data_IF_974241306074
#
_entry.id   IF_974241306074
#
_cell.length_a   1.000
_cell.length_b   1.000
_cell.length_c   1.000
_cell.angle_alpha   90.00
_cell.angle_beta   90.00
_cell.angle_gamma   90.00
#
_symmetry.space_group_name_H-M   'P 1'
#
loop_
_entity.id
_entity.type
_entity.pdbx_description
1 polymer ?
#
# COMPACT_ATOMS: atom_id res chain seq x y z
N UNK A 1 29.52 34.65 -31.95
CA UNK A 1 29.26 33.33 -31.36
C UNK A 1 28.11 34.24 -30.31
N UNK A 2 27.09 33.25 -30.85
CA UNK A 2 25.29 33.95 -30.02
C UNK A 2 24.95 33.46 -28.65
N UNK A 3 25.67 34.58 -27.94
CA UNK A 3 25.33 33.97 -25.99
C UNK A 3 23.75 33.89 -26.21
N UNK A 4 22.61 33.95 -26.49
CA UNK A 4 21.43 33.93 -26.67
C UNK A 4 20.83 32.83 -26.24
N UNK A 5 21.60 31.54 -27.24
CA UNK A 5 21.00 30.21 -27.74
C UNK A 5 20.72 29.27 -25.93
N UNK A 6 21.97 29.99 -25.23
CA UNK A 6 22.03 28.66 -24.43
C UNK A 6 20.76 28.97 -23.23
N UNK A 7 20.34 29.62 -23.50
CA UNK A 7 18.83 29.83 -22.19
C UNK A 7 17.86 28.77 -22.50
N UNK A 8 17.89 29.17 -23.74
CA UNK A 8 16.55 27.74 -24.27
C UNK A 8 16.51 26.42 -23.64
N UNK A 9 17.69 26.58 -24.01
CA UNK A 9 17.53 24.51 -23.32
C UNK A 9 17.95 24.58 -22.13
N UNK A 10 18.11 25.33 -20.81
CA UNK A 10 17.71 25.15 -19.48
C UNK A 10 16.12 24.71 -18.95
N UNK A 11 15.60 25.85 -19.94
CA UNK A 11 14.04 25.54 -19.25
C UNK A 11 13.38 24.33 -19.76
N UNK A 12 14.00 23.59 -20.94
CA UNK A 12 13.56 22.36 -21.35
C UNK A 12 13.74 21.33 -19.85
N UNK A 13 14.88 21.53 -19.24
CA UNK A 13 15.62 20.43 -18.63
C UNK A 13 14.30 20.71 -17.27
N UNK A 14 14.09 22.07 -16.74
CA UNK A 14 12.79 22.42 -15.74
C UNK A 14 11.43 21.99 -15.69
N UNK A 15 10.90 21.83 -17.14
CA UNK A 15 9.92 21.42 -17.75
C UNK A 15 9.79 19.77 -16.94
N UNK A 16 11.07 18.93 -17.35
CA UNK A 16 10.56 17.60 -17.04
C UNK A 16 11.35 17.35 -15.82
N UNK A 17 11.91 18.02 -15.34
CA UNK A 17 11.76 17.63 -13.77
C UNK A 17 10.59 17.63 -12.54
N UNK A 18 9.75 18.32 -12.87
CA UNK A 18 7.87 18.30 -11.96
C UNK A 18 7.61 17.45 -11.82
N UNK A 19 7.56 16.35 -13.10
CA UNK A 19 6.58 15.61 -13.67
C UNK A 19 6.88 14.11 -12.42
N UNK A 20 8.15 13.93 -12.33
CA UNK A 20 8.65 13.22 -11.89
C UNK A 20 8.86 12.93 -9.48
N UNK A 21 8.04 14.15 -9.06
CA UNK A 21 7.64 13.82 -8.00
C UNK A 21 6.41 13.59 -7.79
N UNK A 22 5.49 12.72 -8.61
CA UNK A 22 3.83 11.97 -7.90
C UNK A 22 4.92 10.86 -6.97
N UNK A 23 4.88 11.67 -5.42
CA UNK A 23 5.24 10.61 -4.35
C UNK A 23 3.65 10.56 -3.61
N UNK A 24 3.34 8.67 -3.78
CA UNK A 24 2.71 8.42 -3.08
C UNK A 24 2.34 7.97 -2.13
N UNK A 25 1.38 7.57 -1.23
CA UNK A 25 1.91 7.72 0.50
C UNK A 25 2.58 6.43 0.91
N UNK A 26 3.72 7.13 1.89
CA UNK A 26 4.30 6.53 2.66
C UNK A 26 3.80 5.14 3.60
N UNK A 27 3.97 4.41 4.28
CA UNK A 27 3.66 3.26 5.16
C UNK A 27 4.96 3.56 5.94
N UNK A 28 4.15 4.54 7.02
CA UNK A 28 5.38 4.34 8.23
C UNK A 28 5.36 3.00 9.03
N UNK A 29 4.38 2.58 9.68
CA UNK A 29 4.44 1.42 10.44
C UNK A 29 3.19 0.22 9.98
N UNK A 30 2.99 -1.23 10.43
CA UNK A 30 1.90 -1.84 10.31
C UNK A 30 1.72 -2.80 12.02
N UNK A 31 0.78 -2.72 12.50
CA UNK A 31 1.00 -3.46 13.79
C UNK A 31 -0.25 -4.73 13.08
N UNK A 32 0.02 -5.81 13.74
CA UNK A 32 -1.03 -6.37 13.93
C UNK A 32 -1.45 -6.65 15.75
N UNK A 33 -2.50 -7.01 16.02
CA UNK A 33 -3.05 -7.13 17.28
C UNK A 33 -4.68 -8.56 17.28
N UNK A 34 -3.80 -9.59 17.46
CA UNK A 34 -4.52 -11.13 17.83
C UNK A 34 -4.89 -11.13 19.03
N UNK A 35 -6.26 -11.06 18.93
CA UNK A 35 -7.21 -11.59 19.82
C UNK A 35 -8.79 -12.44 19.68
N UNK A 36 -9.23 -13.42 20.83
CA UNK A 36 -10.13 -14.36 19.92
C UNK A 36 -11.49 -13.66 19.60
N UNK A 37 -11.57 -12.49 20.18
CA UNK A 37 -12.71 -11.70 19.65
C UNK A 37 -12.52 -11.02 18.83
N UNK A 38 -11.36 -10.47 17.78
CA UNK A 38 -11.34 -9.99 16.80
C UNK A 38 -9.59 -9.64 16.84
N UNK A 39 -9.64 -9.53 15.49
CA UNK A 39 -7.84 -9.40 15.06
C UNK A 39 -7.84 -7.89 14.45
N UNK A 40 -6.63 -6.77 14.91
CA UNK A 40 -6.99 -5.90 14.33
C UNK A 40 -5.74 -5.46 13.65
N UNK A 41 -5.82 -4.92 12.16
CA UNK A 41 -4.89 -4.58 11.59
C UNK A 41 -4.81 -3.26 11.31
N UNK A 42 -3.66 -2.70 11.56
CA UNK A 42 -3.37 -0.75 11.46
C UNK A 42 -2.20 -0.90 10.86
N UNK A 43 -2.58 0.03 9.83
CA UNK A 43 -1.65 0.52 8.74
C UNK A 43 -1.68 2.50 9.54
N UNK A 44 -0.33 2.76 8.83
CA UNK A 44 0.15 4.06 9.85
C UNK A 44 1.22 4.28 8.59
N UNK A 45 0.19 5.75 7.82
CA UNK A 45 0.80 6.41 7.04
C UNK A 45 1.12 8.12 7.24
N UNK A 46 2.18 8.38 6.17
CA UNK A 46 2.68 10.04 6.12
C UNK A 46 1.40 10.65 5.84
N UNK A 47 0.31 10.52 5.03
CA UNK A 47 -1.00 11.03 4.42
C UNK A 47 -1.92 10.59 5.04
N UNK A 48 -2.91 11.10 4.60
CA UNK A 48 -4.53 10.31 4.49
C UNK A 48 -4.44 9.24 3.48
N UNK A 49 -5.27 7.82 4.17
CA UNK A 49 -5.16 6.74 2.97
C UNK A 49 -6.44 6.88 3.01
N UNK A 50 -6.69 6.25 1.22
CA UNK A 50 -8.33 5.88 1.27
C UNK A 50 -8.54 4.15 0.65
N UNK A 51 -9.52 3.91 1.04
CA UNK A 51 -8.89 2.50 0.89
C UNK A 51 -10.91 2.08 0.71
N UNK A 52 -11.18 0.53 -0.14
CA UNK A 52 -12.31 0.18 -0.01
C UNK A 52 -11.64 -1.19 0.33
N UNK A 53 -13.23 -1.95 0.91
CA UNK A 53 -13.15 -3.23 1.33
C UNK A 53 -14.03 -4.19 0.72
N UNK A 54 -13.78 -5.19 0.35
CA UNK A 54 -14.47 -6.58 -0.12
C UNK A 54 -14.29 -7.94 0.54
N UNK A 55 -15.53 -8.21 1.03
CA UNK A 55 -15.84 -9.54 1.77
C UNK A 55 -15.78 -10.90 0.53
N UNK A 56 -15.23 -11.85 0.01
CA UNK A 56 -15.19 -12.98 -0.55
C UNK A 56 -15.71 -14.01 0.16
N UNK A 57 -16.64 -14.84 -0.07
CA UNK A 57 -17.00 -15.91 0.35
C UNK A 57 -16.52 -16.87 -0.25
N UNK A 58 -16.24 -18.33 0.22
CA UNK A 58 -15.74 -19.63 0.13
C UNK A 58 -13.88 -19.60 -0.64
N UNK A 59 -12.71 -19.62 -0.09
CA UNK A 59 -12.52 -19.32 1.24
C UNK A 59 -12.99 -17.92 1.64
N UNK A 60 -13.21 -17.96 2.88
CA UNK A 60 -13.77 -16.46 3.41
C UNK A 60 -12.17 -15.49 3.86
N UNK A 61 -12.21 -14.41 2.75
CA UNK A 61 -11.52 -13.63 2.38
C UNK A 61 -11.96 -12.01 2.66
N UNK A 62 -10.71 -11.32 3.31
CA UNK A 62 -11.26 -9.86 3.30
C UNK A 62 -10.50 -8.75 2.25
N UNK A 63 -10.81 -8.52 0.99
CA UNK A 63 -9.69 -8.16 0.04
C UNK A 63 -9.91 -5.92 0.80
N UNK A 64 -8.94 -5.75 0.68
CA UNK A 64 -8.52 -4.25 0.87
C UNK A 64 -8.07 -3.70 0.14
N UNK A 65 -8.52 -2.94 -0.75
CA UNK A 65 -7.36 -1.97 -1.73
C UNK A 65 -7.34 -0.55 -1.28
N UNK A 66 -6.33 -0.62 -1.19
CA UNK A 66 -5.45 0.95 -0.82
C UNK A 66 -5.48 1.70 -1.84
N UNK A 67 -5.77 2.83 -1.70
CA UNK A 67 -5.38 3.57 -3.11
C UNK A 67 -4.09 4.82 -2.86
N UNK A 68 -3.50 5.41 -3.45
CA UNK A 68 -2.87 6.44 -3.60
C UNK A 68 -1.41 5.97 -3.02
N UNK A 69 -1.45 4.23 -3.37
CA UNK A 69 0.08 4.14 -2.58
C UNK A 69 0.86 3.11 -3.58
N UNK A 70 1.90 2.60 -3.74
CA UNK A 70 2.86 2.11 -4.61
C UNK A 70 3.25 1.00 -3.11
N UNK A 71 3.47 -0.04 -3.60
CA UNK A 71 4.29 -1.82 -3.04
C UNK A 71 5.23 -1.65 -2.73
N UNK A 72 5.48 -1.13 -0.95
CA UNK A 72 7.07 -0.98 -0.92
C UNK A 72 7.25 -2.16 0.09
N UNK A 73 8.80 -2.54 0.13
CA UNK A 73 9.45 -3.29 0.77
C UNK A 73 8.74 -3.53 2.34
N UNK A 74 8.13 -2.30 2.67
CA UNK A 74 7.79 -2.31 4.25
C UNK A 74 6.61 -3.35 4.43
N UNK A 75 5.46 -2.67 3.12
CA UNK A 75 4.08 -3.91 3.11
C UNK A 75 4.54 -5.19 2.92
N UNK A 76 5.36 -5.40 2.22
CA UNK A 76 5.99 -7.22 1.71
C UNK A 76 6.64 -8.08 3.36
N UNK A 77 7.09 -6.85 4.21
CA UNK A 77 7.47 -7.71 5.18
C UNK A 77 6.39 -7.63 6.33
N UNK A 78 4.88 -6.98 6.01
CA UNK A 78 3.92 -7.49 6.93
C UNK A 78 3.07 -8.56 6.53
N UNK A 79 3.54 -8.89 5.30
CA UNK A 79 2.75 -10.70 5.37
C UNK A 79 4.21 -11.67 6.24
N UNK A 80 5.60 -11.41 6.69
CA UNK A 80 6.10 -12.37 7.46
C UNK A 80 6.07 -12.27 8.62
N UNK A 81 5.42 -10.62 9.11
CA UNK A 81 4.81 -10.00 10.41
C UNK A 81 3.58 -11.36 11.10
N UNK A 82 2.71 -11.60 10.15
CA UNK A 82 1.78 -12.45 10.24
C UNK A 82 2.27 -13.43 11.54
N UNK A 83 1.97 -13.45 12.73
CA UNK A 83 1.85 -14.82 13.32
C UNK A 83 1.35 -15.99 13.00
N UNK A 84 1.65 -16.94 13.08
CA UNK A 84 0.89 -17.87 12.94
C UNK A 84 -0.15 -18.51 14.06
N UNK A 85 -0.08 -17.61 14.94
CA UNK A 85 -1.22 -18.03 16.11
C UNK A 85 -2.05 -17.14 16.12
N UNK A 86 -2.82 -16.44 14.88
CA UNK A 86 -3.64 -15.71 14.95
C UNK A 86 -5.12 -16.14 15.06
N UNK A 87 -6.51 -16.10 15.97
CA UNK A 87 -7.24 -16.98 15.78
C UNK A 87 -8.06 -16.82 14.51
N UNK A 88 -8.13 -15.71 14.00
CA UNK A 88 -8.94 -15.03 13.12
C UNK A 88 -8.44 -15.17 11.68
N UNK A 89 -7.39 -14.98 11.49
CA UNK A 89 -6.26 -14.78 10.08
C UNK A 89 -5.55 -15.67 10.21
N UNK A 90 -5.48 -16.65 8.61
CA UNK A 90 -4.69 -17.93 8.34
C UNK A 90 -3.79 -17.11 7.47
N UNK A 91 -3.68 -15.71 6.62
CA UNK A 91 -2.91 -15.48 6.04
C UNK A 91 -2.75 -13.95 5.57
N UNK A 92 -2.08 -13.03 5.45
CA UNK A 92 -2.19 -12.31 4.51
C UNK A 92 -1.47 -11.78 3.58
N UNK A 93 -2.06 -11.76 2.26
CA UNK A 93 -1.28 -11.46 0.91
C UNK A 93 -1.18 -10.16 0.80
N UNK A 94 0.01 -9.57 0.51
CA UNK A 94 -0.44 -8.33 -0.28
C UNK A 94 0.29 -8.07 -1.75
N UNK A 95 -0.17 -7.48 -2.56
CA UNK A 95 0.16 -7.09 -4.39
C UNK A 95 -0.28 -5.96 -4.70
N UNK A 96 0.51 -6.01 -5.71
CA UNK A 96 0.07 -4.31 -6.54
C UNK A 96 -0.60 -5.05 -7.31
N UNK A 97 -2.30 -4.37 -7.30
CA UNK A 97 -3.16 -4.95 -8.01
C UNK A 97 -3.10 -3.39 -9.05
N UNK A 98 -3.25 -2.18 -9.46
CA UNK A 98 -3.08 -1.19 -10.61
C UNK A 98 -1.78 -0.38 -10.11
N UNK A 99 -1.39 0.49 -10.84
CA UNK A 99 -0.31 1.63 -10.45
C UNK A 99 0.06 2.08 -9.33
N UNK A 100 -1.20 2.81 -8.75
CA UNK A 100 -2.06 3.32 -7.70
C UNK A 100 -2.80 2.87 -6.24
N UNK A 101 -2.45 1.28 -6.74
CA UNK A 101 -3.45 0.19 -5.54
C UNK A 101 -3.36 -0.16 -5.30
N UNK A 102 -2.76 -1.08 -3.95
CA UNK A 102 -2.25 -1.78 -3.51
C UNK A 102 -3.35 -2.68 -2.84
N UNK A 103 -3.28 -4.32 -3.21
CA UNK A 103 -4.28 -4.97 -2.40
C UNK A 103 -3.98 -5.72 -1.07
N UNK A 104 -4.43 -5.84 -0.24
CA UNK A 104 -3.97 -6.37 0.68
C UNK A 104 -5.22 -7.57 0.91
N UNK A 105 -5.37 -8.65 0.95
CA UNK A 105 -5.88 -10.33 1.13
C UNK A 105 -5.57 -10.59 2.24
N UNK A 106 -6.81 -10.51 3.21
CA UNK A 106 -6.34 -10.93 4.42
C UNK A 106 -7.33 -12.53 4.25
N UNK A 107 -6.66 -13.72 4.18
CA UNK A 107 -7.22 -15.32 4.47
C UNK A 107 -7.65 -15.41 5.69
N UNK A 108 -9.15 -15.88 5.63
CA UNK A 108 -10.01 -15.68 7.17
C UNK A 108 -10.13 -17.31 7.75
N UNK A 109 -10.15 -17.28 9.11
CA UNK A 109 -10.25 -18.90 9.43
C UNK A 109 -11.89 -18.89 9.81
N UNK A 110 -12.50 -17.98 9.78
CA UNK A 110 -13.86 -17.91 9.69
C UNK A 110 -14.49 -16.69 8.97
N UNK A 111 -15.78 -16.61 8.47
CA UNK A 111 -16.74 -15.61 8.25
C UNK A 111 -16.61 -14.22 9.07
N UNK A 112 -16.63 -13.16 8.42
CA UNK A 112 -17.01 -11.81 9.14
C UNK A 112 -18.14 -10.76 8.78
#
# INVERSE_FOLDING_TARGET
MKRRNFVHGGALVLLLGAQQLARGASILAVRIWPAADYSRVTIESDTMLTFTQNFVPNPPRLAVDVHGIALNPALKELVAKVQAGDPNIHGIRVGQFSPDVVRLVLDLKQPV
#
